data_IF_011839706710
#
_entry.id   IF_011839706710
#
_cell.length_a   1.000
_cell.length_b   1.000
_cell.length_c   1.000
_cell.angle_alpha   90.00
_cell.angle_beta   90.00
_cell.angle_gamma   90.00
#
_symmetry.space_group_name_H-M   'P 1'
#
loop_
_entity.id
_entity.type
_entity.pdbx_description
1 polymer ?
#
# COMPACT_ATOMS: atom_id res chain seq x y z
N UNK A 1 -12.62 13.17 7.72
CA UNK A 1 -12.67 12.60 6.92
C UNK A 1 -11.91 11.31 6.98
N UNK A 2 -13.21 10.30 6.94
CA UNK A 2 -13.07 8.76 7.46
C UNK A 2 -11.42 8.24 6.52
N UNK A 3 -11.18 7.69 7.82
CA UNK A 3 -10.07 6.91 7.22
C UNK A 3 -9.91 6.03 6.65
N UNK A 4 -10.67 5.40 5.93
CA UNK A 4 -11.00 4.46 5.01
C UNK A 4 -10.71 5.13 3.51
N UNK A 5 -11.53 6.29 3.59
CA UNK A 5 -11.40 7.37 2.19
C UNK A 5 -9.78 7.40 2.09
N UNK A 6 -8.99 7.34 2.70
CA UNK A 6 -7.49 7.89 2.62
C UNK A 6 -6.41 6.73 2.35
N UNK A 7 -6.41 5.34 2.80
CA UNK A 7 -5.86 4.02 2.31
C UNK A 7 -6.92 3.93 0.78
N UNK A 8 -8.24 3.72 0.40
CA UNK A 8 -8.18 3.79 -0.81
C UNK A 8 -7.55 4.64 -1.90
N UNK A 9 -7.49 6.28 -1.36
CA UNK A 9 -6.93 6.69 -2.81
C UNK A 9 -5.45 6.79 -2.45
N UNK A 10 -4.99 6.45 -1.37
CA UNK A 10 -3.49 6.04 -1.22
C UNK A 10 -3.10 4.22 -2.36
N UNK A 11 -3.88 3.68 -2.27
CA UNK A 11 -4.01 2.45 -2.66
C UNK A 11 -4.07 2.41 -4.62
N UNK A 12 -5.45 3.49 -4.66
CA UNK A 12 -4.84 3.58 -6.00
C UNK A 12 -4.26 4.07 -6.92
N UNK A 13 -3.89 4.99 -6.22
CA UNK A 13 -2.36 5.84 -6.98
C UNK A 13 -1.54 5.23 -6.61
N UNK A 14 -0.82 4.12 -5.99
CA UNK A 14 -0.01 3.16 -6.07
C UNK A 14 -0.23 2.41 -6.88
N UNK A 15 -1.32 1.38 -7.18
CA UNK A 15 -1.80 0.58 -8.41
C UNK A 15 -1.17 1.32 -9.72
N UNK A 16 -1.72 2.60 -9.97
CA UNK A 16 -1.72 3.14 -11.40
C UNK A 16 -0.12 3.52 -11.40
N UNK A 17 0.97 3.72 -10.84
CA UNK A 17 2.29 3.87 -10.47
C UNK A 17 2.61 2.48 -10.97
N UNK A 18 2.92 1.36 -10.12
CA UNK A 18 2.53 0.10 -10.74
C UNK A 18 2.22 -0.25 -11.64
N UNK A 19 1.40 -0.04 -12.37
CA UNK A 19 0.69 -0.29 -13.82
C UNK A 19 1.89 0.39 -14.76
N UNK A 20 2.25 1.41 -14.42
CA UNK A 20 3.03 1.87 -15.12
C UNK A 20 3.95 1.72 -15.35
N UNK A 21 4.56 0.91 -14.49
CA UNK A 21 6.06 0.40 -14.30
C UNK A 21 6.18 -1.11 -14.50
N UNK A 22 5.01 -1.31 -15.05
CA UNK A 22 4.63 -2.87 -15.74
C UNK A 22 5.07 -4.01 -14.49
N UNK A 23 4.56 -3.29 -13.37
CA UNK A 23 4.63 -4.31 -12.05
C UNK A 23 3.61 -5.03 -11.85
N UNK A 24 3.73 -6.04 -12.59
CA UNK A 24 1.90 -6.66 -13.02
C UNK A 24 1.28 -7.50 -11.49
N UNK A 25 2.51 -8.26 -11.10
CA UNK A 25 2.33 -9.16 -9.58
C UNK A 25 1.67 -7.92 -8.23
N UNK A 26 2.33 -6.89 -8.55
CA UNK A 26 2.14 -5.83 -7.25
C UNK A 26 0.75 -5.03 -7.60
N UNK A 27 0.27 -4.87 -8.96
CA UNK A 27 -1.29 -4.65 -9.28
C UNK A 27 -1.79 -5.39 -8.86
N UNK A 28 -2.12 -6.74 -9.30
CA UNK A 28 -2.55 -7.98 -8.96
C UNK A 28 -2.95 -8.11 -7.34
N UNK A 29 -1.87 -7.82 -7.00
CA UNK A 29 -1.77 -7.78 -5.33
C UNK A 29 -2.64 -6.78 -4.64
N UNK A 30 -2.22 -5.13 -4.87
CA UNK A 30 -3.05 -4.35 -4.32
C UNK A 30 -4.10 -3.98 -4.90
N UNK A 31 -4.51 -4.64 -5.90
CA UNK A 31 -5.94 -4.65 -6.67
C UNK A 31 -6.66 -5.61 -5.76
N UNK A 32 -6.20 -6.79 -5.34
CA UNK A 32 -7.16 -7.61 -4.50
C UNK A 32 -7.16 -7.01 -3.00
N UNK A 33 -6.41 -5.76 -2.19
CA UNK A 33 -6.46 -5.66 -1.13
C UNK A 33 -7.61 -4.15 -1.17
N UNK A 34 -7.61 -3.48 -2.35
CA UNK A 34 -9.01 -2.63 -3.20
C UNK A 34 -10.36 -3.17 -2.86
N UNK A 35 -10.54 -4.02 -3.65
CA UNK A 35 -11.59 -4.76 -3.85
C UNK A 35 -11.84 -5.19 -2.41
N UNK A 36 -11.43 -5.63 -1.15
CA UNK A 36 -11.34 -5.94 0.39
C UNK A 36 -11.91 -4.62 0.45
N UNK A 37 -11.46 -3.67 0.61
CA UNK A 37 -11.82 -2.09 1.06
C UNK A 37 -12.87 -1.63 0.37
N UNK A 38 -13.28 -1.97 -0.74
CA UNK A 38 -14.55 -1.73 -1.24
C UNK A 38 -15.77 -2.66 -0.64
N UNK A 39 -15.65 -3.79 -0.14
CA UNK A 39 -16.57 -4.56 0.36
C UNK A 39 -16.67 -4.40 1.80
N UNK A 40 -16.29 -3.15 1.90
CA UNK A 40 -16.45 -2.77 3.06
C UNK A 40 -15.26 -3.67 4.40
N UNK A 41 -14.45 -4.33 4.01
CA UNK A 41 -13.24 -5.70 4.72
C UNK A 41 -12.30 -4.54 4.87
N UNK A 42 -12.33 -3.63 5.89
CA UNK A 42 -11.05 -2.67 5.82
C UNK A 42 -9.89 -3.13 6.66
N UNK A 43 -10.10 -4.42 7.71
CA UNK A 43 -9.46 -5.25 8.45
C UNK A 43 -8.44 -6.26 7.52
N UNK A 44 -9.05 -6.91 6.95
CA UNK A 44 -8.46 -7.60 5.99
C UNK A 44 -7.30 -7.01 5.27
N UNK A 45 -8.46 -5.95 4.26
CA UNK A 45 -7.59 -5.02 3.58
C UNK A 45 -5.82 -4.86 4.00
N UNK A 46 -5.91 -4.23 5.34
CA UNK A 46 -4.89 -3.81 6.00
C UNK A 46 -3.88 -5.12 6.16
N UNK A 47 -4.58 -6.12 6.59
CA UNK A 47 -4.11 -7.37 6.63
C UNK A 47 -2.94 -8.04 5.23
N UNK A 48 -3.83 -7.85 4.18
CA UNK A 48 -3.35 -8.06 2.67
C UNK A 48 -2.17 -6.65 2.87
N UNK A 49 -2.29 -5.28 3.09
CA UNK A 49 -1.25 -4.52 3.13
C UNK A 49 -0.07 -4.76 3.79
N UNK A 50 0.01 -5.09 4.77
CA UNK A 50 0.54 -5.61 5.59
C UNK A 50 1.89 -6.48 5.20
N UNK A 51 1.14 -7.36 5.16
CA UNK A 51 1.93 -9.16 4.17
C UNK A 51 2.90 -8.52 3.20
N UNK A 52 2.74 -7.68 2.42
CA UNK A 52 3.08 -7.14 1.29
C UNK A 52 4.77 -6.49 1.86
N UNK A 53 4.65 -5.93 2.94
CA UNK A 53 5.78 -5.65 3.94
C UNK A 53 6.71 -6.67 4.48
N UNK A 54 6.54 -8.05 4.60
CA UNK A 54 7.00 -8.89 5.29
C UNK A 54 7.04 -10.01 4.62
N UNK A 55 8.38 -10.54 4.38
CA UNK A 55 8.87 -11.90 3.66
C UNK A 55 10.16 -11.53 2.58
N UNK A 56 10.51 -12.93 1.77
CA UNK A 56 11.09 -12.82 0.57
C UNK A 56 10.48 -12.22 -0.27
N UNK A 57 11.12 -11.52 -1.45
CA UNK A 57 10.81 -10.38 -2.31
C UNK A 57 9.76 -9.34 -1.40
N UNK A 58 10.18 -8.86 -0.47
CA UNK A 58 8.99 -7.79 0.11
C UNK A 58 8.69 -6.61 -0.88
N UNK A 59 7.70 -5.91 -1.03
CA UNK A 59 7.16 -4.77 -1.66
C UNK A 59 8.30 -3.77 -1.64
N UNK A 60 9.31 -3.68 -0.33
CA UNK A 60 10.41 -2.59 -0.03
C UNK A 60 11.61 -3.05 -0.88
N UNK A 61 12.06 -4.06 -1.59
CA UNK A 61 12.91 -4.26 -2.38
C UNK A 61 13.17 -4.05 -3.83
N UNK A 62 11.66 -3.77 -4.37
CA UNK A 62 11.15 -3.51 -5.49
C UNK A 62 11.79 -2.26 -6.33
N UNK A 63 12.31 -2.83 -7.53
CA UNK A 63 12.97 -1.72 -7.92
C UNK A 63 12.32 -1.39 -9.68
N UNK A 64 11.70 -0.29 -9.37
CA UNK A 64 10.70 0.32 -10.48
C UNK A 64 11.74 0.79 -11.71
N UNK A 65 11.57 -0.01 -12.64
CA UNK A 65 11.64 0.39 -14.11
C UNK A 65 10.50 1.60 -14.60
N UNK A 66 10.42 2.24 -16.15
CA UNK A 66 9.89 2.98 -16.91
C UNK A 66 9.28 3.87 -15.88
N UNK A 67 9.39 4.13 -14.87
CA UNK A 67 9.07 5.66 -14.11
C UNK A 67 9.89 6.62 -14.09
N UNK A 68 9.55 7.85 -13.71
CA UNK A 68 10.48 9.03 -13.55
C UNK A 68 10.79 8.94 -11.91
N UNK A 69 11.80 9.94 -11.68
CA UNK A 69 12.56 10.03 -10.56
C UNK A 69 11.47 10.57 -9.51
N UNK A 70 10.66 11.32 -10.00
CA UNK A 70 9.40 12.33 -9.12
C UNK A 70 8.28 11.10 -8.89
N UNK A 71 8.14 10.07 -9.89
CA UNK A 71 7.05 8.84 -9.53
C UNK A 71 7.79 8.36 -8.90
N UNK A 72 8.54 7.77 -9.30
CA UNK A 72 9.66 6.43 -7.96
C UNK A 72 9.71 7.08 -6.42
N UNK A 73 10.08 8.42 -5.99
CA UNK A 73 9.99 9.43 -4.90
C UNK A 73 8.40 9.38 -4.46
N UNK A 74 7.48 9.28 -5.41
CA UNK A 74 5.81 9.30 -5.17
C UNK A 74 5.83 8.00 -4.46
N UNK A 75 5.95 6.75 -5.49
CA UNK A 75 5.98 5.70 -4.81
C UNK A 75 6.54 5.64 -3.36
N UNK A 76 7.60 6.07 -2.98
CA UNK A 76 8.34 5.95 -2.14
C UNK A 76 7.92 6.61 -0.43
N UNK A 77 6.83 7.82 -1.04
CA UNK A 77 6.25 8.34 0.00
C UNK A 77 4.97 7.66 0.06
N UNK A 78 3.61 6.85 -0.92
CA UNK A 78 2.96 5.92 -1.20
C UNK A 78 2.77 4.62 -0.21
N UNK A 79 4.69 4.10 -0.26
CA UNK A 79 4.73 2.99 0.31
C UNK A 79 4.59 3.66 1.80
N UNK A 80 5.47 4.09 2.38
CA UNK A 80 5.34 5.00 4.08
C UNK A 80 3.84 5.03 4.12
N UNK A 81 3.11 5.92 3.48
CA UNK A 81 1.70 6.44 4.20
C UNK A 81 0.81 5.18 4.18
N UNK A 82 1.08 4.12 3.20
CA UNK A 82 -0.10 3.22 2.80
C UNK A 82 0.50 1.94 4.36
N UNK A 83 1.82 1.79 4.79
CA UNK A 83 2.60 0.84 5.31
C UNK A 83 1.54 1.29 7.09
N UNK A 84 2.17 3.12 7.10
CA UNK A 84 1.17 3.32 8.43
C UNK A 84 -0.02 3.55 9.02
N UNK A 85 -0.85 3.94 7.76
CA UNK A 85 -2.15 3.31 7.48
C UNK A 85 -2.92 1.73 7.99
N UNK A 86 -1.95 0.75 7.69
CA UNK A 86 -1.92 -0.39 7.23
C UNK A 86 -1.77 -0.77 9.01
N UNK A 87 -1.16 0.00 10.04
CA UNK A 87 -0.82 -0.41 11.21
C UNK A 87 -2.27 -0.99 12.17
N UNK A 88 -2.55 -1.84 13.03
CA UNK A 88 -3.28 -2.17 13.40
C UNK A 88 -3.13 -0.75 14.68
N UNK A 89 -4.57 -0.38 15.12
CA UNK A 89 -4.41 0.65 16.14
C UNK A 89 -4.19 0.33 17.51
N UNK A 90 -3.96 -0.91 18.03
CA UNK A 90 -2.85 -0.78 19.14
C UNK A 90 -1.46 -1.20 18.87
N UNK A 91 -0.47 -0.76 17.65
CA UNK A 91 0.70 -0.53 17.70
C UNK A 91 0.77 1.06 17.79
N UNK A 92 -0.14 1.94 17.35
CA UNK A 92 -0.05 3.38 18.08
C UNK A 92 0.21 3.95 19.00
N UNK A 93 -0.65 3.10 19.76
CA UNK A 93 -0.33 3.07 21.78
C UNK A 93 1.05 3.20 22.18
N UNK A 94 1.14 2.48 21.35
CA UNK A 94 3.03 1.91 21.60
C UNK A 94 4.19 3.11 21.76
N UNK A 95 4.01 3.89 20.77
CA UNK A 95 5.02 4.80 20.43
C UNK A 95 4.67 6.18 21.35
N UNK A 96 3.54 6.22 21.61
CA UNK A 96 3.29 7.68 22.46
C UNK A 96 2.99 7.25 23.99
N UNK A 97 3.07 5.60 24.54
CA UNK A 97 2.54 5.42 25.81
C UNK A 97 3.91 5.51 26.62
#
# INVERSE_FOLDING_TARGET
MSESKTVEATLMRLIHLLEKAKEDNWVIYFGNALERLQQGNTEKAKQVIRRAYGGMCSFNDLGLNFITDKEYEEVLKLRNELWELSKPTSLIKKIFG
#
